data_IF_029144255290
#
_entry.id   IF_029144255290
#
_cell.length_a   1.000
_cell.length_b   1.000
_cell.length_c   1.000
_cell.angle_alpha   90.00
_cell.angle_beta   90.00
_cell.angle_gamma   90.00
#
_symmetry.space_group_name_H-M   'P 1'
#
loop_
_entity.id
_entity.type
_entity.pdbx_description
1 polymer ?
#
# COMPACT_ATOMS: atom_id res chain seq x y z
N UNK A 1 4.62 -26.83 -26.95
CA UNK A 1 3.28 -26.13 -26.32
C UNK A 1 3.64 -25.65 -25.03
N UNK A 2 3.44 -24.58 -24.47
CA UNK A 2 3.89 -24.64 -22.92
C UNK A 2 2.79 -25.36 -21.76
N UNK A 3 3.55 -25.65 -20.79
CA UNK A 3 3.11 -26.31 -20.22
C UNK A 3 1.74 -25.49 -18.90
N UNK A 4 2.11 -24.35 -18.91
CA UNK A 4 0.85 -23.84 -18.44
C UNK A 4 0.59 -22.91 -19.23
N UNK A 5 -1.16 -22.75 -19.53
CA UNK A 5 -1.61 -21.70 -20.42
C UNK A 5 -2.42 -20.71 -19.42
N UNK A 6 -2.15 -19.25 -19.53
CA UNK A 6 -3.18 -18.29 -18.59
C UNK A 6 -3.31 -17.11 -19.88
N UNK A 7 -4.31 -16.28 -19.04
CA UNK A 7 -5.00 -14.96 -19.42
C UNK A 7 -3.89 -13.83 -18.80
N UNK A 8 -3.71 -13.93 -17.49
CA UNK A 8 -2.78 -12.95 -16.98
C UNK A 8 -1.69 -13.60 -15.94
N UNK A 9 -0.30 -13.02 -16.44
CA UNK A 9 1.27 -13.89 -15.80
C UNK A 9 1.19 -12.81 -14.41
N UNK A 10 0.96 -12.48 -13.62
CA UNK A 10 1.54 -11.28 -12.56
C UNK A 10 2.92 -12.08 -11.46
N UNK A 11 3.89 -10.86 -12.09
CA UNK A 11 5.14 -11.25 -11.12
C UNK A 11 5.46 -10.50 -9.76
N UNK A 12 5.46 -11.31 -8.52
CA UNK A 12 5.51 -10.36 -7.59
C UNK A 12 3.96 -10.81 -6.86
N UNK A 13 4.08 -11.46 -5.32
CA UNK A 13 3.13 -11.92 -4.89
C UNK A 13 2.67 -10.86 -3.47
N UNK A 14 3.18 -9.44 -3.55
CA UNK A 14 2.96 -8.79 -2.50
C UNK A 14 1.08 -8.45 -2.43
N UNK A 15 0.98 -7.25 -1.71
CA UNK A 15 0.24 -6.51 -2.19
C UNK A 15 -0.83 -6.03 -2.91
N UNK A 16 0.07 -5.27 -4.35
CA UNK A 16 -0.48 -5.33 -5.21
C UNK A 16 -0.53 -6.76 -6.26
N UNK A 17 0.32 -7.39 -6.14
CA UNK A 17 0.18 -8.98 -7.05
C UNK A 17 -1.00 -9.57 -6.95
N UNK A 18 -0.93 -9.79 -5.10
CA UNK A 18 -2.45 -10.68 -4.81
C UNK A 18 -3.53 -10.36 -4.93
N UNK A 19 -3.71 -8.72 -4.91
CA UNK A 19 -5.06 -8.12 -5.27
C UNK A 19 -5.73 -7.66 -6.76
N UNK A 20 -4.20 -7.74 -7.18
CA UNK A 20 -4.47 -7.91 -9.38
C UNK A 20 -5.21 -9.44 -9.12
N UNK A 21 -3.99 -10.56 -8.65
CA UNK A 21 -4.46 -11.56 -8.81
C UNK A 21 -6.22 -12.16 -8.22
N UNK A 22 -6.36 -11.59 -7.44
CA UNK A 22 -7.73 -11.77 -6.85
C UNK A 22 -8.82 -11.54 -7.55
N UNK A 23 -8.52 -10.00 -8.01
CA UNK A 23 -9.65 -9.35 -8.64
C UNK A 23 -9.99 -10.10 -10.24
N UNK A 24 -8.60 -10.50 -10.61
CA UNK A 24 -8.78 -11.57 -12.40
C UNK A 24 -9.17 -12.42 -12.26
N UNK A 25 -8.93 -13.20 -11.23
CA UNK A 25 -9.47 -14.51 -10.95
C UNK A 25 -11.15 -14.57 -10.76
N UNK A 26 -11.55 -13.74 -10.02
CA UNK A 26 -13.26 -13.30 -9.22
C UNK A 26 -13.69 -12.93 -10.53
N UNK A 27 -13.37 -12.53 -11.87
CA UNK A 27 -13.81 -12.43 -12.90
C UNK A 27 -13.61 -13.21 -13.90
N UNK A 28 -13.34 -15.11 -13.74
CA UNK A 28 -12.84 -15.83 -14.56
C UNK A 28 -11.86 -15.71 -15.57
N UNK A 29 -11.05 -14.86 -15.18
CA UNK A 29 -9.61 -14.56 -16.13
C UNK A 29 -8.93 -15.70 -15.33
N UNK A 30 -8.06 -16.93 -16.32
CA UNK A 30 -6.62 -17.80 -15.95
C UNK A 30 -5.89 -16.63 -15.66
N UNK A 31 -5.23 -16.59 -14.56
CA UNK A 31 -4.57 -16.17 -13.38
C UNK A 31 -3.19 -16.94 -13.14
N UNK A 32 -2.17 -16.46 -13.17
CA UNK A 32 -0.61 -17.31 -12.78
C UNK A 32 0.02 -16.00 -11.88
N UNK A 33 -0.05 -16.32 -10.51
CA UNK A 33 0.45 -15.71 -9.49
C UNK A 33 1.88 -16.26 -9.15
N UNK A 34 3.40 -15.34 -9.43
CA UNK A 34 4.61 -15.77 -8.84
C UNK A 34 5.00 -15.18 -8.00
N UNK A 35 5.58 -15.89 -6.80
CA UNK A 35 6.33 -15.13 -5.81
C UNK A 35 7.77 -15.59 -5.35
N UNK A 36 8.34 -15.02 -4.85
CA UNK A 36 9.61 -15.81 -4.56
C UNK A 36 10.13 -16.13 -3.35
N UNK A 37 8.90 -15.36 -2.41
CA UNK A 37 9.58 -15.88 -0.67
C UNK A 37 8.34 -15.83 -0.08
N UNK A 38 8.52 -16.86 0.80
CA UNK A 38 7.09 -17.48 1.38
C UNK A 38 6.96 -17.12 2.46
N UNK A 39 7.15 -15.72 2.98
CA UNK A 39 6.63 -14.94 3.55
C UNK A 39 6.77 -13.19 3.26
N UNK A 40 5.89 -12.75 3.80
CA UNK A 40 5.90 -11.33 3.53
C UNK A 40 7.80 -10.74 4.48
N UNK A 41 7.65 -9.86 3.38
CA UNK A 41 9.46 -8.73 3.52
C UNK A 41 9.35 -8.15 4.92
N UNK A 42 8.03 -7.34 4.17
CA UNK A 42 7.79 -6.00 5.02
C UNK A 42 6.49 -6.23 5.88
N UNK A 43 6.95 -6.34 7.35
CA UNK A 43 5.99 -6.16 8.44
C UNK A 43 5.81 -4.91 8.87
N UNK A 44 6.40 -3.61 8.38
CA UNK A 44 6.27 -2.49 9.19
C UNK A 44 5.62 -1.51 8.40
N UNK A 45 4.88 -1.70 7.33
CA UNK A 45 4.45 -0.52 5.85
C UNK A 45 2.65 -0.73 6.65
N UNK A 46 2.59 0.13 6.12
CA UNK A 46 1.10 0.92 6.69
C UNK A 46 -0.29 -0.29 6.83
N UNK A 47 -0.95 -0.37 7.92
CA UNK A 47 -1.60 -1.46 7.97
C UNK A 47 -3.47 -1.34 8.05
N UNK A 48 -3.51 -0.05 7.04
CA UNK A 48 -4.92 0.12 7.04
C UNK A 48 -5.56 0.90 5.82
N UNK A 49 -7.15 0.54 4.85
CA UNK A 49 -7.58 0.44 3.63
C UNK A 49 -8.53 1.66 3.48
N UNK A 50 -8.98 2.40 2.88
CA UNK A 50 -9.30 4.03 3.06
C UNK A 50 -10.75 3.23 2.93
N UNK A 51 -12.13 3.81 3.13
CA UNK A 51 -13.68 3.53 2.63
C UNK A 51 -13.74 3.10 1.67
N UNK A 52 -12.84 3.94 0.75
CA UNK A 52 -13.32 3.94 -0.86
C UNK A 52 -12.54 2.50 -1.21
N UNK A 53 -11.52 2.18 -0.50
CA UNK A 53 -11.08 1.06 -1.42
C UNK A 53 -11.74 0.40 -0.59
N UNK A 54 -12.56 0.03 0.63
CA UNK A 54 -13.54 -0.99 1.16
C UNK A 54 -14.76 -0.98 0.48
N UNK A 55 -15.21 -0.53 -0.56
CA UNK A 55 -16.01 -0.21 -1.27
C UNK A 55 -15.64 -1.24 -2.47
N UNK A 56 -15.04 -0.95 -2.78
CA UNK A 56 -13.67 -1.60 -3.77
C UNK A 56 -13.40 -3.07 -3.75
N UNK A 57 -13.59 -3.06 -2.63
CA UNK A 57 -13.41 -4.73 -2.05
C UNK A 57 -14.42 -5.53 -2.06
N UNK A 58 -15.45 -4.67 -1.55
CA UNK A 58 -17.19 -5.43 -1.75
C UNK A 58 -17.60 -5.81 -3.11
N UNK A 59 -17.47 -4.55 -4.23
CA UNK A 59 -17.74 -4.76 -5.47
C UNK A 59 -17.28 -6.10 -5.73
N UNK A 60 -15.62 -6.49 -5.40
CA UNK A 60 -14.81 -7.39 -5.82
C UNK A 60 -15.27 -8.91 -4.80
N UNK A 61 -16.25 -8.98 -4.00
CA UNK A 61 -16.64 -9.60 -3.17
C UNK A 61 -15.87 -10.48 -1.97
N UNK A 62 -14.44 -9.43 -1.80
CA UNK A 62 -13.28 -9.70 -0.96
C UNK A 62 -13.57 -8.99 0.41
N UNK A 63 -14.31 -8.02 0.70
CA UNK A 63 -14.33 -7.81 1.94
C UNK A 63 -14.40 -8.45 3.48
N UNK A 64 -15.28 -9.47 2.91
CA UNK A 64 -15.78 -10.01 4.01
C UNK A 64 -14.77 -11.19 4.44
N UNK A 65 -13.46 -11.35 3.67
CA UNK A 65 -12.52 -12.39 3.58
C UNK A 65 -11.67 -11.38 4.71
N UNK A 66 -11.41 -10.34 4.45
CA UNK A 66 -10.73 -9.57 5.20
C UNK A 66 -11.25 -9.61 7.23
N UNK A 67 -12.69 -8.95 7.27
CA UNK A 67 -12.56 -9.71 8.39
C UNK A 67 -13.06 -11.16 9.08
N UNK A 68 -13.04 -11.95 8.23
CA UNK A 68 -13.21 -13.58 8.62
C UNK A 68 -11.52 -13.48 9.10
N UNK A 69 -10.66 -13.01 8.54
CA UNK A 69 -9.65 -12.98 8.67
C UNK A 69 -9.07 -12.26 10.16
N UNK A 70 -9.48 -11.22 10.27
CA UNK A 70 -9.86 -10.61 11.78
C UNK A 70 -8.91 -9.15 11.53
N UNK A 71 -9.73 -8.40 10.44
CA UNK A 71 -9.31 -6.95 10.46
C UNK A 71 -10.42 -6.63 11.26
N UNK A 72 -10.56 -5.23 11.02
CA UNK A 72 -11.02 -4.52 12.23
C UNK A 72 -11.55 -3.47 11.34
N UNK A 73 -12.69 -2.58 11.67
CA UNK A 73 -13.11 -1.26 11.53
C UNK A 73 -12.85 -0.27 12.34
N UNK A 74 -12.57 0.75 11.76
CA UNK A 74 -11.89 1.98 12.70
C UNK A 74 -12.60 3.62 12.36
N UNK A 75 -13.05 4.38 13.16
CA UNK A 75 -13.36 4.97 12.38
C UNK A 75 -12.82 6.28 11.94
N UNK A 76 -11.73 6.63 12.16
CA UNK A 76 -10.49 7.17 11.33
C UNK A 76 -9.16 7.78 12.38
N UNK A 77 -9.08 8.78 12.39
CA UNK A 77 -7.49 9.27 13.12
C UNK A 77 -7.93 10.55 13.68
N UNK A 78 -7.49 10.55 15.28
CA UNK A 78 -7.72 11.58 16.40
C UNK A 78 -6.42 12.23 16.21
N UNK A 79 -6.17 13.59 15.86
CA UNK A 79 -5.26 15.05 15.67
C UNK A 79 -4.91 15.13 17.40
N UNK A 80 -3.44 15.66 18.00
CA UNK A 80 -3.08 16.19 19.28
C UNK A 80 -2.19 17.04 19.11
N UNK A 81 -1.45 17.89 19.79
CA UNK A 81 -0.44 18.64 20.25
C UNK A 81 0.55 17.49 20.96
N UNK A 82 1.63 18.07 21.13
CA UNK A 82 2.40 16.64 21.79
C UNK A 82 1.94 17.27 23.33
N UNK A 83 1.33 17.73 23.72
CA UNK A 83 0.81 17.59 25.36
C UNK A 83 -0.76 17.03 25.51
N UNK A 84 -0.85 16.73 24.42
CA UNK A 84 -2.34 15.83 24.38
C UNK A 84 -3.50 16.88 24.29
N UNK A 85 -3.66 17.94 24.20
CA UNK A 85 -4.06 18.72 23.80
C UNK A 85 -5.35 18.23 22.14
N UNK A 86 -6.78 17.93 22.61
CA UNK A 86 -7.39 17.52 21.19
C UNK A 86 -7.05 18.63 20.00
N UNK A 87 -6.46 18.19 18.95
CA UNK A 87 -7.18 19.51 17.97
C UNK A 87 -8.25 19.20 16.47
N UNK A 88 -8.36 18.09 15.98
CA UNK A 88 -9.09 17.70 15.35
C UNK A 88 -9.71 16.14 15.16
N UNK A 89 -10.79 15.62 15.23
CA UNK A 89 -11.28 14.49 14.96
C UNK A 89 -11.62 14.08 13.56
N UNK A 90 -11.19 13.39 12.62
CA UNK A 90 -11.02 13.45 11.18
C UNK A 90 -11.80 11.78 11.01
N UNK A 91 -12.67 11.81 12.08
CA UNK A 91 -14.02 10.12 12.09
C UNK A 91 -14.62 10.29 10.56
N UNK A 92 -14.95 9.30 10.24
CA UNK A 92 -15.40 9.02 8.84
C UNK A 92 -16.53 8.56 9.09
N UNK A 93 -17.10 7.90 10.22
CA UNK A 93 -18.38 7.10 10.23
C UNK A 93 -19.99 8.11 10.37
N UNK A 94 -19.47 9.50 10.19
CA UNK A 94 -20.51 10.11 10.14
C UNK A 94 -20.85 10.77 8.56
N UNK A 95 -20.17 10.12 7.61
CA UNK A 95 -19.91 10.61 6.06
C UNK A 95 -21.13 9.63 5.53
N UNK A 96 -21.41 10.29 4.36
CA UNK A 96 -22.78 9.51 3.35
C UNK A 96 -22.17 8.88 2.50
N UNK A 97 -21.31 7.56 2.65
CA UNK A 97 -20.45 7.20 1.94
C UNK A 97 -20.45 5.51 1.93
N UNK A 98 -20.59 4.27 0.94
CA UNK A 98 -21.00 2.93 1.20
C UNK A 98 -20.66 2.34 2.15
N UNK A 99 -19.21 2.58 2.37
CA UNK A 99 -18.39 1.86 3.42
C UNK A 99 -17.44 3.00 4.57
N UNK A 100 -18.38 3.37 5.65
CA UNK A 100 -17.67 4.41 6.45
C UNK A 100 -16.91 4.57 7.47
N UNK A 101 -15.83 3.55 7.51
CA UNK A 101 -14.91 2.94 8.01
C UNK A 101 -13.48 3.02 7.58
N UNK A 102 -12.43 3.34 8.15
CA UNK A 102 -11.13 2.39 8.18
C UNK A 102 -11.38 1.22 8.31
N UNK A 103 -10.88 0.12 7.08
CA UNK A 103 -10.51 -1.26 7.38
C UNK A 103 -8.75 -1.09 7.89
N UNK A 104 -8.59 -1.82 9.13
CA UNK A 104 -7.44 -2.07 9.57
C UNK A 104 -7.23 -3.77 9.80
N UNK A 105 -5.74 -4.27 9.21
CA UNK A 105 -5.07 -5.59 8.92
C UNK A 105 -4.07 -5.21 9.06
N UNK A 106 -3.27 -6.46 9.97
CA UNK A 106 -1.59 -6.23 9.88
C UNK A 106 -1.10 -6.44 8.32
N UNK A 107 -0.06 -5.87 8.10
CA UNK A 107 0.25 -5.50 6.69
C UNK A 107 0.77 -7.08 6.11
N UNK A 108 1.57 -7.71 6.94
CA UNK A 108 1.82 -8.92 6.79
C UNK A 108 0.71 -9.86 6.42
N UNK A 109 -0.47 -10.03 6.53
CA UNK A 109 -1.61 -10.60 6.24
C UNK A 109 -2.63 -10.47 4.95
N UNK A 110 -2.36 -8.96 4.54
CA UNK A 110 -3.30 -8.61 3.73
C UNK A 110 -3.09 -9.32 2.21
N UNK A 111 -1.52 -9.68 1.62
CA UNK A 111 -1.86 -10.69 0.39
C UNK A 111 -1.91 -11.87 0.45
N UNK A 112 -2.17 -12.28 1.72
CA UNK A 112 -2.47 -13.69 2.37
C UNK A 112 -3.66 -13.88 2.27
N UNK A 113 -4.79 -12.23 2.32
CA UNK A 113 -6.17 -12.69 2.74
C UNK A 113 -6.66 -12.73 0.88
N UNK A 114 -5.86 -11.69 -0.15
CA UNK A 114 -6.50 -12.06 -1.20
C UNK A 114 -5.53 -13.42 -2.08
N UNK A 115 -5.04 -13.52 -1.38
CA UNK A 115 -4.48 -14.94 -2.50
C UNK A 115 -5.47 -16.07 -1.81
N UNK A 116 -5.66 -15.96 -0.42
CA UNK A 116 -7.28 -16.54 0.21
C UNK A 116 -8.23 -17.07 -0.85
N UNK A 117 -8.77 -16.02 -1.33
CA UNK A 117 -10.15 -15.39 -1.81
C UNK A 117 -9.67 -16.04 -3.27
N UNK A 118 -8.75 -15.74 -4.04
CA UNK A 118 -8.24 -15.86 -5.48
C UNK A 118 -8.21 -17.73 -5.42
N UNK A 119 -7.62 -18.33 -4.70
CA UNK A 119 -7.53 -19.61 -4.43
C UNK A 119 -9.16 -20.38 -4.48
N UNK A 120 -10.10 -19.75 -4.34
CA UNK A 120 -11.93 -20.33 -4.23
C UNK A 120 -12.21 -20.41 -5.76
N UNK A 121 -10.99 -19.72 -6.73
CA UNK A 121 -11.56 -20.11 -8.01
C UNK A 121 -10.69 -20.89 -8.50
N UNK A 122 -11.03 -21.43 -9.83
CA UNK A 122 -10.43 -22.88 -10.43
C UNK A 122 -9.06 -21.85 -11.59
N UNK A 123 -9.61 -20.68 -11.80
CA UNK A 123 -8.97 -20.03 -12.86
C UNK A 123 -7.88 -19.56 -12.63
N UNK A 124 -7.46 -19.85 -10.98
CA UNK A 124 -6.13 -19.29 -10.32
C UNK A 124 -5.30 -20.20 -9.90
N UNK A 125 -3.91 -19.71 -10.09
CA UNK A 125 -2.87 -20.40 -9.68
C UNK A 125 -1.53 -19.86 -9.00
N UNK A 126 -1.11 -20.37 -8.52
CA UNK A 126 0.04 -19.49 -7.57
C UNK A 126 1.50 -20.89 -7.30
N UNK A 127 2.58 -19.71 -7.56
CA UNK A 127 3.77 -20.61 -7.67
C UNK A 127 4.69 -19.66 -6.74
N UNK A 128 4.74 -20.36 -5.49
CA UNK A 128 5.63 -19.83 -4.47
C UNK A 128 6.33 -20.66 -3.33
N UNK A 129 7.65 -20.80 -3.41
CA UNK A 129 8.57 -19.97 -3.54
C UNK A 129 9.40 -20.46 -5.01
N UNK A 130 9.52 -19.73 -6.01
CA UNK A 130 10.20 -19.30 -7.03
C UNK A 130 11.51 -18.99 -7.37
N UNK A 131 12.36 -19.38 -7.73
CA UNK A 131 13.86 -19.31 -8.04
C UNK A 131 14.22 -18.02 -9.03
N UNK A 132 13.20 -18.25 -10.31
CA UNK A 132 13.16 -17.56 -11.22
C UNK A 132 12.50 -17.71 -12.04
N UNK A 133 11.91 -16.59 -12.90
CA UNK A 133 11.18 -16.64 -13.96
C UNK A 133 11.88 -15.32 -15.19
N UNK A 134 12.09 -16.18 -15.99
CA UNK A 134 12.99 -15.97 -17.19
C UNK A 134 11.71 -15.40 -18.28
N UNK A 135 12.01 -14.68 -19.05
CA UNK A 135 11.14 -14.42 -20.53
C UNK A 135 11.71 -15.07 -21.49
N UNK A 136 11.27 -16.00 -22.08
CA UNK A 136 11.64 -17.04 -23.24
C UNK A 136 11.97 -15.56 -24.78
N UNK A 137 10.30 -15.47 -25.17
CA UNK A 137 9.98 -15.08 -26.39
C UNK A 137 8.45 -13.81 -26.41
N UNK A 138 8.16 -13.63 -27.51
CA UNK A 138 6.98 -12.91 -27.53
C UNK A 138 6.75 -13.06 -29.17
N UNK A 139 5.23 -13.42 -29.02
CA UNK A 139 4.67 -14.02 -30.95
C UNK A 139 3.95 -12.61 -30.14
N UNK A 140 2.81 -12.60 -31.73
CA UNK A 140 1.51 -11.82 -31.99
C UNK A 140 0.48 -12.30 -30.84
N UNK A 141 0.42 -13.56 -30.52
CA UNK A 141 -0.34 -13.83 -29.56
C UNK A 141 -0.21 -14.05 -28.27
N UNK A 142 0.63 -14.44 -27.73
CA UNK A 142 1.47 -14.58 -26.37
C UNK A 142 3.13 -14.10 -26.12
N UNK A 143 2.82 -14.26 -24.89
CA UNK A 143 4.50 -14.19 -24.25
C UNK A 143 4.94 -15.24 -23.55
N UNK A 144 6.09 -16.07 -23.54
CA UNK A 144 6.61 -17.14 -22.55
C UNK A 144 7.63 -17.00 -21.59
N UNK A 145 7.48 -17.81 -20.79
CA UNK A 145 8.23 -17.86 -19.82
C UNK A 145 8.83 -18.96 -19.41
N UNK A 146 9.64 -18.86 -18.84
CA UNK A 146 10.25 -20.05 -18.26
C UNK A 146 10.52 -19.82 -16.11
N UNK A 147 9.63 -20.87 -15.57
CA UNK A 147 9.92 -20.52 -14.18
C UNK A 147 10.39 -21.92 -13.84
N UNK A 148 11.45 -21.23 -12.97
CA UNK A 148 11.99 -22.55 -11.84
C UNK A 148 11.65 -22.57 -9.88
N UNK A 149 10.94 -23.53 -10.07
CA UNK A 149 10.69 -23.27 -8.20
C UNK A 149 11.82 -23.35 -7.53
N UNK A 150 11.56 -23.82 -6.25
CA UNK A 150 12.66 -23.46 -5.24
C UNK A 150 12.81 -25.45 -5.51
N UNK A 151 12.20 -26.75 -5.57
CA UNK A 151 12.54 -28.31 -5.84
C UNK A 151 13.18 -28.42 -7.46
N UNK A 152 13.31 -27.21 -7.84
CA UNK A 152 14.33 -27.22 -8.98
C UNK A 152 13.57 -27.63 -10.44
N UNK A 153 11.84 -27.81 -10.13
CA UNK A 153 10.55 -28.19 -11.09
C UNK A 153 10.95 -26.85 -12.13
N UNK A 154 11.21 -26.89 -13.48
CA UNK A 154 11.18 -26.26 -14.28
C UNK A 154 9.37 -26.58 -15.25
N UNK A 155 9.23 -24.94 -15.20
CA UNK A 155 7.29 -25.05 -15.74
C UNK A 155 7.97 -23.93 -17.17
N UNK A 156 7.11 -24.14 -17.66
CA UNK A 156 6.78 -23.01 -19.17
C UNK A 156 5.68 -22.40 -19.17
N UNK A 157 5.32 -21.57 -19.23
CA UNK A 157 4.07 -20.60 -19.19
C UNK A 157 3.80 -19.52 -20.04
N UNK A 158 2.72 -19.59 -21.07
CA UNK A 158 2.01 -18.62 -22.15
C UNK A 158 1.08 -17.63 -21.50
N UNK A 159 1.21 -16.84 -21.90
CA UNK A 159 0.17 -15.50 -21.10
C UNK A 159 -0.49 -14.44 -22.15
N UNK A 160 -1.06 -13.93 -22.22
CA UNK A 160 -1.63 -13.19 -23.19
C UNK A 160 -1.16 -11.35 -22.20
N UNK A 161 -1.19 -11.55 -20.98
CA UNK A 161 -0.85 -10.09 -20.38
C UNK A 161 0.22 -10.32 -19.34
N UNK A 162 1.13 -9.82 -18.82
CA UNK A 162 1.79 -9.33 -18.21
C UNK A 162 1.99 -8.56 -16.89
N UNK A 163 1.78 -8.39 -15.93
CA UNK A 163 1.48 -7.49 -14.56
C UNK A 163 2.94 -7.65 -13.80
N UNK A 164 3.85 -6.79 -13.50
CA UNK A 164 4.58 -6.34 -12.89
C UNK A 164 4.62 -5.91 -11.54
N UNK A 165 4.42 -6.54 -10.48
CA UNK A 165 4.31 -6.33 -9.21
C UNK A 165 5.77 -6.72 -8.58
N UNK A 166 6.87 -6.67 -8.69
CA UNK A 166 7.92 -7.05 -8.21
C UNK A 166 8.48 -5.67 -7.03
N UNK A 167 7.85 -4.88 -7.07
CA UNK A 167 8.05 -3.95 -6.04
C UNK A 167 8.89 -2.56 -6.08
N UNK A 168 9.34 -1.92 -5.20
CA UNK A 168 10.61 -0.58 -5.28
C UNK A 168 11.72 -0.75 -6.39
N UNK A 169 12.27 -2.02 -5.91
CA UNK A 169 13.57 -2.67 -6.66
C UNK A 169 12.91 -2.97 -8.11
N UNK A 170 11.79 -3.35 -8.63
CA UNK A 170 11.60 -3.34 -10.16
C UNK A 170 12.44 -4.46 -10.82
N UNK A 171 13.04 -5.59 -10.67
CA UNK A 171 13.76 -6.06 -11.81
C UNK A 171 13.25 -6.53 -13.06
N UNK A 172 11.75 -7.12 -13.25
CA UNK A 172 11.32 -7.07 -14.18
C UNK A 172 11.37 -6.08 -15.09
N UNK A 173 10.88 -4.59 -14.47
CA UNK A 173 10.57 -3.37 -15.13
C UNK A 173 11.59 -3.29 -15.37
N UNK A 174 12.86 -3.22 -15.00
CA UNK A 174 14.14 -2.92 -15.43
C UNK A 174 14.30 -3.94 -17.17
N UNK A 175 14.38 -5.21 -16.56
CA UNK A 175 14.48 -6.18 -18.20
C UNK A 175 13.66 -5.60 -19.17
N UNK A 176 12.77 -5.08 -19.11
CA UNK A 176 11.27 -4.81 -20.01
C UNK A 176 11.47 -3.00 -20.59
N UNK A 177 12.43 -2.72 -19.85
CA UNK A 177 13.05 -1.15 -20.26
C UNK A 177 11.87 -0.41 -19.78
N UNK A 178 11.77 -0.58 -18.98
CA UNK A 178 10.87 0.37 -17.95
C UNK A 178 11.92 1.38 -17.01
N UNK A 179 11.70 2.77 -17.82
CA UNK A 179 12.21 3.94 -17.04
C UNK A 179 11.77 4.68 -15.97
N UNK A 180 12.04 4.76 -14.73
CA UNK A 180 11.86 4.93 -13.41
C UNK A 180 12.40 5.97 -13.14
N UNK A 181 11.90 7.18 -12.26
CA UNK A 181 12.51 8.25 -12.00
C UNK A 181 12.54 7.77 -10.25
N UNK A 182 13.40 7.87 -9.57
CA UNK A 182 13.34 7.93 -8.26
C UNK A 182 13.79 9.19 -6.98
N UNK A 183 13.19 9.67 -6.23
CA UNK A 183 13.99 10.69 -5.62
C UNK A 183 13.61 10.27 -4.19
N UNK A 184 14.74 10.51 -3.81
CA UNK A 184 15.11 10.25 -2.20
C UNK A 184 14.71 11.33 -1.29
N UNK A 185 13.55 10.84 -0.01
CA UNK A 185 13.81 11.73 0.92
C UNK A 185 15.07 12.04 2.08
N UNK A 186 15.40 13.19 2.42
CA UNK A 186 16.16 12.99 3.48
C UNK A 186 15.95 12.50 4.86
N UNK A 187 15.13 12.74 5.25
CA UNK A 187 14.62 12.03 6.94
C UNK A 187 14.01 10.25 6.48
N UNK A 188 14.56 9.57 7.45
CA UNK A 188 13.87 8.19 7.48
C UNK A 188 12.71 7.54 8.56
N UNK A 189 11.93 6.69 7.98
CA UNK A 189 10.48 6.86 9.09
C UNK A 189 11.65 5.72 9.86
N UNK A 190 10.90 5.77 11.40
CA UNK A 190 11.25 4.87 11.92
C UNK A 190 9.59 4.21 12.61
N UNK A 191 9.75 2.98 13.28
CA UNK A 191 8.77 2.22 13.47
C UNK A 191 9.11 1.46 14.38
N UNK A 192 8.31 1.48 14.82
CA UNK A 192 8.08 0.77 16.75
C UNK A 192 6.75 -0.29 16.88
N UNK A 193 7.29 -1.21 17.69
CA UNK A 193 5.85 -2.11 18.17
C UNK A 193 5.98 -1.76 19.75
N UNK A 194 4.45 -2.20 20.14
CA UNK A 194 4.61 -2.28 20.98
C UNK A 194 2.87 -3.47 21.44
N UNK A 195 3.16 -4.27 21.91
CA UNK A 195 2.49 -5.42 22.40
C UNK A 195 1.08 -5.08 23.50
N UNK A 196 1.82 -4.23 24.45
CA UNK A 196 1.06 -4.03 25.49
C UNK A 196 0.04 -2.72 25.10
N UNK A 197 -0.54 -2.14 24.30
CA UNK A 197 -1.27 -1.49 23.96
C UNK A 197 -2.37 -2.03 23.69
N UNK A 198 -3.51 -1.58 24.57
CA UNK A 198 -4.79 -1.79 24.60
C UNK A 198 -5.29 -0.84 23.79
N UNK A 199 -5.87 -0.90 22.74
CA UNK A 199 -7.06 -0.32 22.22
C UNK A 199 -8.12 0.67 22.96
N UNK A 200 -8.58 1.67 23.44
CA UNK A 200 -9.37 2.32 23.75
C UNK A 200 -10.73 1.71 23.11
N UNK A 201 -11.79 2.43 23.59
CA UNK A 201 -13.36 2.01 23.32
C UNK A 201 -13.53 2.65 21.47
N UNK A 202 -12.86 3.34 21.27
CA UNK A 202 -12.81 4.51 19.58
C UNK A 202 -11.86 3.40 18.80
N UNK A 203 -10.86 3.07 19.16
CA UNK A 203 -9.58 2.23 18.94
C UNK A 203 -8.99 3.08 17.22
N UNK A 204 -9.21 4.45 17.29
CA UNK A 204 -8.62 5.01 16.66
C UNK A 204 -7.05 5.01 16.66
N UNK A 205 -6.63 5.81 15.20
CA UNK A 205 -5.50 6.20 15.02
C UNK A 205 -5.31 7.53 15.45
N UNK A 206 -4.12 7.44 16.20
CA UNK A 206 -3.48 8.78 17.15
C UNK A 206 -2.49 9.37 16.57
N UNK A 207 -2.31 10.69 16.24
CA UNK A 207 -1.24 11.48 15.18
C UNK A 207 -1.09 12.60 16.37
N UNK A 208 0.27 12.45 16.78
CA UNK A 208 0.71 13.89 17.94
C UNK A 208 1.69 14.51 16.86
N UNK A 209 1.51 16.18 16.82
CA UNK A 209 2.36 16.97 16.05
C UNK A 209 3.19 17.14 17.42
N UNK A 210 4.71 16.84 17.17
CA UNK A 210 5.94 17.07 18.15
C UNK A 210 6.82 18.09 17.50
N UNK A 211 7.87 18.78 18.38
CA UNK A 211 8.39 20.00 17.29
C UNK A 211 9.56 18.83 16.79
N UNK A 212 9.58 17.18 16.75
CA UNK A 212 10.51 15.95 15.85
C UNK A 212 10.07 16.17 14.89
N UNK A 213 8.11 16.18 14.49
CA UNK A 213 7.38 15.98 13.79
C UNK A 213 6.47 15.27 13.52
N UNK A 214 5.54 14.77 13.16
CA UNK A 214 4.53 14.09 13.50
C UNK A 214 4.68 12.70 14.33
N UNK A 215 4.11 12.17 14.99
CA UNK A 215 4.47 11.07 15.37
C UNK A 215 2.83 10.37 15.47
N UNK A 216 3.06 9.11 14.80
CA UNK A 216 1.57 8.57 14.58
C UNK A 216 2.13 7.06 15.54
N UNK A 217 0.66 6.55 15.74
CA UNK A 217 0.25 5.67 16.83
C UNK A 217 -0.95 5.16 16.19
N UNK A 218 -0.78 3.80 15.21
CA UNK A 218 -1.69 3.15 14.76
C UNK A 218 -2.14 1.29 15.32
N UNK A 219 -3.63 1.59 15.73
CA UNK A 219 -3.87 0.40 16.77
C UNK A 219 -3.70 -1.25 15.64
N UNK A 220 -2.81 -1.85 15.86
CA UNK A 220 -3.12 -3.35 14.92
C UNK A 220 -4.29 -3.91 15.38
N UNK A 221 -4.45 -4.77 14.44
CA UNK A 221 -5.88 -5.77 13.94
C UNK A 221 -5.41 -6.96 15.47
N UNK A 222 -4.55 -7.51 15.47
CA UNK A 222 -4.21 -8.53 16.10
C UNK A 222 -3.75 -8.24 17.86
N UNK A 223 -3.93 -6.78 17.86
CA UNK A 223 -3.37 -6.56 19.22
C UNK A 223 -2.46 -5.80 19.09
N UNK A 224 -1.66 -4.69 20.29
CA UNK A 224 -0.71 -3.97 20.11
C UNK A 224 -0.86 -2.78 19.22
N UNK A 225 0.36 -1.61 18.81
CA UNK A 225 0.22 -0.73 18.07
C UNK A 225 1.97 -0.72 17.50
N UNK A 226 1.61 0.46 16.39
CA UNK A 226 2.55 0.48 15.51
C UNK A 226 2.53 2.01 16.22
N UNK A 227 4.12 2.32 16.26
CA UNK A 227 4.35 3.89 16.48
C UNK A 227 5.51 4.55 15.35
N UNK A 228 5.01 5.23 14.81
CA UNK A 228 5.49 5.60 13.25
C UNK A 228 6.08 7.01 13.52
N UNK A 229 7.57 7.52 13.51
CA UNK A 229 7.86 8.57 13.22
C UNK A 229 9.25 8.87 12.58
N UNK A 230 9.27 10.17 12.21
CA UNK A 230 10.01 10.40 11.17
C UNK A 230 11.69 10.77 11.98
N UNK A 231 12.63 10.06 11.47
CA UNK A 231 14.58 10.53 11.88
C UNK A 231 15.59 11.33 10.88
N UNK A 232 16.42 11.92 11.17
CA UNK A 232 17.68 11.76 10.58
C UNK A 232 18.12 10.71 10.38
N UNK A 233 18.74 11.04 9.14
CA UNK A 233 20.11 10.31 8.70
C UNK A 233 20.25 9.37 9.25
N UNK A 234 21.37 10.10 9.79
CA UNK A 234 22.38 10.56 10.71
C UNK A 234 22.34 9.57 12.09
N UNK A 235 21.42 9.39 12.69
CA UNK A 235 20.52 9.09 13.51
C UNK A 235 20.27 7.47 13.09
N UNK A 236 20.65 6.86 12.38
CA UNK A 236 19.86 5.76 11.55
C UNK A 236 20.64 4.53 12.43
N UNK A 237 22.32 5.11 12.75
CA UNK A 237 22.96 4.18 13.19
C UNK A 237 22.55 3.38 15.03
N UNK A 238 22.53 4.80 15.52
CA UNK A 238 21.95 5.29 16.29
C UNK A 238 20.74 4.71 17.31
N UNK A 239 19.87 4.79 16.47
CA UNK A 239 18.75 4.10 16.70
C UNK A 239 18.65 2.67 16.69
N UNK A 240 19.49 2.12 15.89
CA UNK A 240 19.55 0.61 15.57
C UNK A 240 20.13 -0.21 16.64
N UNK A 241 20.60 0.81 17.60
CA UNK A 241 21.34 0.22 18.76
C UNK A 241 20.68 0.78 20.08
N UNK A 242 19.38 1.01 20.29
CA UNK A 242 18.33 1.54 21.44
C UNK A 242 17.69 0.26 21.65
N UNK A 243 17.88 0.46 23.10
CA UNK A 243 17.28 -1.17 23.65
C UNK A 243 15.61 -0.46 23.63
N UNK A 244 14.45 -1.37 24.36
CA UNK A 244 13.18 -0.94 24.67
C UNK A 244 13.38 0.10 25.55
N UNK A 245 13.65 0.38 26.34
CA UNK A 245 13.93 1.25 27.31
C UNK A 245 14.36 2.53 27.30
N UNK A 246 15.56 2.77 26.08
CA UNK A 246 15.72 3.83 25.25
C UNK A 246 14.46 4.64 24.64
N UNK A 247 13.73 3.31 23.80
CA UNK A 247 12.80 4.04 22.90
C UNK A 247 11.93 4.65 23.75
N UNK A 248 11.39 3.84 24.56
CA UNK A 248 10.39 4.36 25.89
C UNK A 248 10.81 5.39 26.39
N UNK A 249 12.12 5.90 26.79
CA UNK A 249 12.69 7.10 27.39
C UNK A 249 11.74 8.25 26.37
N UNK A 250 12.96 7.54 25.03
CA UNK A 250 12.74 9.21 24.12
C UNK A 250 11.32 9.07 23.31
N UNK A 251 10.16 8.11 23.28
CA UNK A 251 9.04 8.41 22.91
C UNK A 251 7.59 9.19 23.82
N UNK A 252 8.21 8.49 25.18
CA UNK A 252 7.42 9.02 26.10
C UNK A 252 8.03 10.42 26.38
N UNK A 253 8.74 11.02 26.26
CA UNK A 253 9.36 12.81 25.65
C UNK A 253 8.96 13.17 24.71
N UNK A 254 8.43 12.79 23.37
CA UNK A 254 7.91 12.96 22.95
C UNK A 254 6.57 13.38 22.81
N UNK A 255 5.88 12.13 23.79
CA UNK A 255 4.41 12.18 23.61
C UNK A 255 4.10 11.67 25.41
N UNK A 256 4.39 12.50 25.92
CA UNK A 256 4.15 11.72 27.65
C UNK A 256 2.83 10.23 27.73
N UNK A 257 2.24 10.88 27.03
CA UNK A 257 1.03 9.53 26.88
C UNK A 257 1.27 8.18 27.03
N UNK A 258 2.24 8.19 26.35
CA UNK A 258 3.25 6.88 25.96
C UNK A 258 4.72 6.31 26.65
N UNK A 259 4.56 7.11 28.01
CA UNK A 259 6.11 7.30 28.58
C UNK A 259 6.18 5.65 29.21
N UNK A 260 4.78 4.94 29.26
CA UNK A 260 5.17 3.59 29.88
C UNK A 260 4.66 2.69 28.92
N UNK A 261 4.71 2.54 27.82
CA UNK A 261 4.64 1.57 26.67
C UNK A 261 6.40 0.94 26.67
N UNK A 262 5.79 -0.36 26.50
CA UNK A 262 7.31 -0.89 26.10
C UNK A 262 7.09 -1.16 24.47
N UNK A 263 8.46 -0.75 24.15
CA UNK A 263 8.29 -0.93 22.61
C UNK A 263 9.84 -1.65 22.07
N UNK A 264 9.75 -1.93 20.71
CA UNK A 264 11.14 -2.41 20.14
C UNK A 264 10.88 -1.68 18.84
N UNK A 265 11.83 -2.48 18.12
CA UNK A 265 11.94 -1.58 16.58
C UNK A 265 11.18 -2.80 15.63
N UNK A 266 10.41 -2.47 15.11
CA UNK A 266 9.92 -2.91 13.55
C UNK A 266 10.60 -2.21 12.11
N UNK A 267 11.46 -1.71 12.50
CA UNK A 267 12.13 -1.24 11.27
C UNK A 267 12.43 0.09 11.13
N UNK A 268 13.27 0.47 10.28
CA UNK A 268 13.82 1.86 9.96
C UNK A 268 13.44 2.13 8.00
N UNK A 269 13.25 2.88 7.45
CA UNK A 269 13.01 3.12 5.86
C UNK A 269 13.33 4.24 5.73
N UNK A 270 14.45 4.48 4.81
CA UNK A 270 14.56 5.51 3.94
C UNK A 270 13.69 5.91 2.91
N UNK A 271 12.70 6.71 3.00
CA UNK A 271 11.56 6.73 2.04
C UNK A 271 12.40 7.14 0.55
N UNK A 272 11.49 6.72 0.20
CA UNK A 272 11.56 7.05 -1.49
C UNK A 272 10.29 7.36 -1.78
N UNK A 273 10.03 8.34 -3.09
CA UNK A 273 9.46 8.17 -4.16
C UNK A 273 9.71 7.82 -5.49
N UNK A 274 9.03 6.81 -6.48
CA UNK A 274 9.41 5.80 -7.68
C UNK A 274 8.72 6.26 -8.93
N UNK A 275 8.62 6.79 -9.84
CA UNK A 275 7.53 6.95 -10.58
C UNK A 275 8.01 6.19 -11.87
N UNK A 276 7.41 5.44 -12.75
CA UNK A 276 7.86 4.61 -13.74
C UNK A 276 7.12 5.86 -15.08
N UNK A 277 7.94 6.18 -16.16
CA UNK A 277 7.47 7.23 -17.02
C UNK A 277 6.85 6.51 -17.97
N UNK A 278 6.75 5.06 -18.34
CA UNK A 278 5.53 3.95 -18.63
C UNK A 278 5.35 3.68 -17.96
N UNK A 279 3.62 3.30 -18.13
CA UNK A 279 3.48 2.24 -17.14
C UNK A 279 2.83 1.03 -17.64
N UNK A 280 2.36 0.88 -19.01
CA UNK A 280 2.45 0.27 -20.21
C UNK A 280 3.03 -0.08 -21.00
N UNK A 281 3.84 -1.11 -21.65
CA UNK A 281 4.42 -1.54 -23.00
C UNK A 281 3.89 -2.63 -23.10
N UNK A 282 3.34 -2.55 -25.01
CA UNK A 282 2.80 -3.61 -25.79
C UNK A 282 2.07 -4.36 -24.47
N UNK A 283 1.98 -5.42 -23.96
CA UNK A 283 0.80 -6.37 -23.49
C UNK A 283 1.69 -6.88 -21.55
N UNK A 284 2.43 -5.53 -21.38
CA UNK A 284 3.18 -5.45 -20.03
C UNK A 284 2.57 -4.13 -19.32
N UNK A 285 2.60 -4.44 -18.08
CA UNK A 285 1.98 -3.43 -17.33
C UNK A 285 2.67 -3.41 -15.72
N UNK A 286 2.69 -2.02 -15.55
CA UNK A 286 3.70 -2.43 -13.97
C UNK A 286 2.59 -1.91 -13.52
N UNK A 287 2.37 -2.35 -11.92
CA UNK A 287 1.54 -2.39 -10.75
C UNK A 287 2.02 -1.83 -9.41
N UNK A 288 1.40 -1.04 -8.77
CA UNK A 288 2.08 -1.22 -7.40
C UNK A 288 3.41 -0.47 -7.38
N UNK A 289 4.39 -0.90 -5.87
CA UNK A 289 5.52 0.09 -5.97
C UNK A 289 6.39 -0.25 -7.01
N UNK A 290 6.41 -0.89 -8.02
CA UNK A 290 6.97 -0.76 -9.10
C UNK A 290 6.70 0.10 -10.38
N UNK A 291 5.56 0.53 -9.93
CA UNK A 291 4.77 1.29 -11.40
C UNK A 291 4.79 3.09 -10.65
N UNK A 292 4.39 3.07 -9.45
CA UNK A 292 4.75 4.57 -8.44
C UNK A 292 4.28 4.17 -6.75
N UNK A 293 5.93 4.09 -6.49
CA UNK A 293 6.25 4.25 -4.99
C UNK A 293 6.02 5.07 -4.31
N UNK A 294 5.48 5.36 -3.42
CA UNK A 294 5.27 6.41 -2.68
C UNK A 294 5.77 6.76 -1.56
N UNK A 295 5.49 7.68 -0.69
CA UNK A 295 6.39 8.55 0.65
C UNK A 295 4.98 7.84 1.82
N UNK A 296 5.49 7.14 2.42
CA UNK A 296 4.57 6.08 3.47
C UNK A 296 3.70 7.23 4.49
N UNK A 297 3.46 8.53 4.49
CA UNK A 297 3.03 9.17 5.74
C UNK A 297 1.87 9.40 5.80
N UNK A 298 1.13 9.03 4.42
CA UNK A 298 -0.13 9.44 4.34
C UNK A 298 -0.89 8.34 3.54
N UNK A 299 -0.11 6.28 4.04
CA UNK A 299 -0.65 5.53 3.99
C UNK A 299 -1.40 5.65 2.22
N UNK A 300 -0.87 5.76 1.11
CA UNK A 300 -1.64 5.88 -0.04
C UNK A 300 -1.40 4.45 -0.69
N UNK A 301 -0.15 4.31 -0.73
CA UNK A 301 0.68 3.09 -1.54
C UNK A 301 -0.49 2.45 -1.86
N UNK A 302 -0.60 1.20 -1.12
CA UNK A 302 -1.47 0.08 -1.23
C UNK A 302 -3.51 0.52 -1.62
N UNK A 303 -3.69 1.47 -1.25
CA UNK A 303 -5.24 2.14 -1.58
C UNK A 303 -5.11 2.57 -3.05
N UNK A 304 -3.88 3.58 -3.34
CA UNK A 304 -3.74 4.07 -4.56
C UNK A 304 -3.77 2.70 -5.93
N UNK A 305 -2.77 1.97 -5.54
CA UNK A 305 -2.53 0.57 -5.92
C UNK A 305 -3.94 -0.46 -6.21
N UNK A 306 -4.93 -0.81 -5.24
CA UNK A 306 -5.82 -1.36 -5.66
C UNK A 306 -7.10 -0.28 -6.17
N UNK A 307 -6.67 0.66 -6.23
CA UNK A 307 -8.13 2.07 -6.93
C UNK A 307 -7.51 1.50 -8.33
N UNK A 308 -5.84 1.66 -8.92
CA UNK A 308 -5.19 1.20 -9.99
C UNK A 308 -5.72 -0.02 -10.70
N UNK A 309 -5.95 -1.37 -9.90
CA UNK A 309 -6.00 -2.20 -10.43
C UNK A 309 -8.17 -2.28 -10.66
N UNK A 310 -8.66 -1.97 -9.90
CA UNK A 310 -10.17 -1.90 -10.04
C UNK A 310 -10.38 -0.95 -11.67
N UNK A 311 -9.69 -0.05 -11.56
CA UNK A 311 -9.83 0.75 -12.94
C UNK A 311 -9.04 0.16 -14.09
N UNK A 312 -8.34 -0.58 -13.75
CA UNK A 312 -8.23 -1.72 -15.03
C UNK A 312 -8.41 -2.72 -15.45
N UNK A 313 -8.99 -3.25 -13.87
CA UNK A 313 -10.17 -4.48 -14.25
C UNK A 313 -11.62 -3.84 -14.59
N UNK A 314 -11.79 -2.71 -14.69
CA UNK A 314 -12.86 -2.12 -15.37
C UNK A 314 -12.89 -1.98 -16.85
N UNK A 315 -11.63 -1.71 -17.52
CA UNK A 315 -11.76 -1.29 -18.97
C UNK A 315 -11.29 -2.75 -20.01
N UNK A 316 -10.74 -3.91 -19.24
CA UNK A 316 -10.01 -5.12 -19.72
C UNK A 316 -11.41 -5.70 -19.94
N UNK A 317 -11.13 -6.04 -21.55
CA UNK A 317 -12.37 -6.93 -22.53
C UNK A 317 -13.18 -7.62 -21.96
N UNK A 318 -13.65 -8.46 -22.30
CA UNK A 318 -14.59 -9.78 -22.07
C UNK A 318 -13.76 -10.95 -22.12
N UNK A 319 -14.04 -12.23 -21.68
CA UNK A 319 -12.85 -13.47 -21.57
C UNK A 319 -12.66 -13.50 -22.99
N UNK A 320 -13.94 -14.03 -23.64
CA UNK A 320 -14.00 -14.42 -25.38
C UNK A 320 -13.64 -12.94 -26.13
N UNK A 321 -12.82 -12.34 -25.55
CA UNK A 321 -12.23 -11.23 -26.34
C UNK A 321 -10.84 -10.70 -26.00
N UNK A 322 -10.93 -11.00 -24.89
CA UNK A 322 -9.45 -11.20 -24.17
C UNK A 322 -7.75 -11.82 -25.28
N UNK A 323 -7.88 -11.55 -26.25
CA UNK A 323 -6.85 -11.23 -27.05
C UNK A 323 -5.67 -10.37 -26.75
N UNK A 324 -4.32 -10.57 -27.01
CA UNK A 324 -2.85 -9.88 -26.79
C UNK A 324 -3.33 -8.56 -27.50
N UNK A 325 -3.59 -8.33 -29.16
CA UNK A 325 -4.07 -6.98 -29.33
C UNK A 325 -5.18 -6.28 -28.70
N UNK A 326 -6.21 -6.36 -28.20
CA UNK A 326 -6.89 -5.79 -27.41
C UNK A 326 -6.80 -5.50 -26.25
N UNK A 327 -5.77 -6.59 -25.21
CA UNK A 327 -4.74 -6.29 -24.05
C UNK A 327 -4.25 -5.32 -24.30
N UNK A 328 -3.06 -4.77 -25.71
CA UNK A 328 -2.33 -3.77 -25.61
C UNK A 328 -2.96 -2.38 -25.82
N UNK A 329 -4.29 -2.17 -26.87
CA UNK A 329 -5.08 -1.14 -26.59
C UNK A 329 -5.47 -0.84 -25.31
N UNK A 330 -6.02 -1.91 -24.21
CA UNK A 330 -6.60 -1.39 -23.25
C UNK A 330 -5.43 -0.84 -22.03
N UNK A 331 -4.39 -1.30 -22.14
CA UNK A 331 -3.00 -0.88 -21.64
C UNK A 331 -2.66 0.58 -21.58
N UNK A 332 -2.85 0.79 -23.22
CA UNK A 332 -2.35 2.16 -23.59
C UNK A 332 -3.49 3.11 -22.69
N UNK A 333 -4.97 2.85 -22.87
CA UNK A 333 -5.91 3.64 -22.37
C UNK A 333 -5.69 3.83 -20.90
N UNK A 334 -5.45 2.61 -20.01
CA UNK A 334 -5.24 2.27 -18.94
C UNK A 334 -4.24 3.74 -18.30
N UNK A 335 -3.36 3.33 -18.78
CA UNK A 335 -1.80 4.15 -18.71
C UNK A 335 -2.40 5.57 -18.66
N UNK A 336 -3.12 6.02 -20.14
CA UNK A 336 -3.64 7.23 -19.93
C UNK A 336 -4.73 7.98 -19.20
N UNK A 337 -5.41 7.13 -19.17
CA UNK A 337 -6.63 7.62 -17.59
C UNK A 337 -6.01 7.70 -16.42
N UNK A 338 -5.22 6.92 -16.17
CA UNK A 338 -4.45 6.63 -14.63
C UNK A 338 -3.17 7.73 -14.04
N UNK A 339 -2.52 8.16 -15.40
CA UNK A 339 -1.41 9.19 -15.27
C UNK A 339 -2.48 10.50 -14.94
N UNK A 340 -3.29 10.62 -15.71
CA UNK A 340 -4.05 11.85 -15.87
C UNK A 340 -4.88 11.84 -13.60
N UNK A 341 -5.45 10.60 -13.65
CA UNK A 341 -6.52 10.63 -12.25
C UNK A 341 -5.38 10.72 -11.00
N UNK A 342 -4.19 9.76 -11.32
CA UNK A 342 -3.80 10.44 -9.89
C UNK A 342 -2.57 10.97 -9.58
N UNK A 343 -1.98 12.33 -10.51
CA UNK A 343 -1.17 12.81 -11.26
C UNK A 343 -1.05 13.84 -9.20
N UNK A 344 -2.07 14.10 -9.54
CA UNK A 344 -2.18 14.95 -8.25
C UNK A 344 -2.16 14.64 -7.15
N UNK A 345 -2.60 13.29 -6.74
CA UNK A 345 -2.46 12.64 -5.37
C UNK A 345 -0.60 12.40 -5.77
N UNK A 346 -0.33 11.78 -6.36
CA UNK A 346 1.97 11.92 -6.84
C UNK A 346 2.35 13.30 -5.78
N UNK A 347 1.96 14.29 -6.76
CA UNK A 347 2.27 15.50 -6.24
C UNK A 347 1.57 16.05 -4.73
N UNK A 348 0.54 15.95 -4.80
CA UNK A 348 0.34 16.31 -3.21
C UNK A 348 0.89 15.09 -1.56
N UNK A 349 1.42 13.72 -2.56
CA UNK A 349 1.91 13.18 -1.62
C UNK A 349 3.51 13.32 -1.57
N UNK A 350 4.14 13.46 -2.65
CA UNK A 350 5.67 14.22 -2.73
C UNK A 350 6.09 15.59 -1.93
N UNK A 351 4.58 16.31 -1.62
CA UNK A 351 4.69 17.72 -1.23
C UNK A 351 4.69 17.87 0.09
N UNK A 352 4.24 16.66 0.55
CA UNK A 352 3.74 16.22 1.75
C UNK A 352 5.00 15.33 2.28
N UNK A 353 5.69 14.64 1.43
CA UNK A 353 7.04 14.38 2.09
C UNK A 353 8.40 15.64 2.00
N UNK A 354 7.90 16.08 1.33
CA UNK A 354 9.48 17.25 1.52
C UNK A 354 8.79 18.32 2.81
N UNK A 355 7.21 18.33 3.57
CA UNK A 355 7.53 18.95 4.61
C UNK A 355 7.12 17.97 5.61
N UNK A 356 7.68 16.83 5.23
CA UNK A 356 8.01 15.97 6.51
C UNK A 356 9.56 16.23 6.63
N UNK A 357 10.92 16.14 5.44
CA UNK A 357 11.94 16.34 5.46
C UNK A 357 11.86 17.77 6.25
N UNK A 358 11.27 18.60 5.87
CA UNK A 358 11.68 20.19 6.21
C UNK A 358 11.04 20.70 8.01
N UNK A 359 10.41 19.66 8.49
CA UNK A 359 9.22 19.64 9.72
C UNK A 359 10.35 20.44 10.71
N UNK A 360 9.99 22.08 10.98
CA UNK A 360 10.23 22.64 12.37
C UNK A 360 9.54 23.06 12.96
N UNK A 361 9.51 23.31 14.07
CA UNK A 361 8.79 24.35 14.76
C UNK A 361 7.70 25.10 14.70
N UNK A 362 7.68 26.12 13.55
CA UNK A 362 7.05 26.69 12.38
C UNK A 362 5.79 26.16 11.79
N UNK A 363 6.21 24.59 11.44
CA UNK A 363 5.72 23.73 10.80
C UNK A 363 4.64 22.99 11.51
N UNK A 364 5.08 22.85 12.78
CA UNK A 364 4.27 22.27 14.04
C UNK A 364 3.32 22.93 14.35
N UNK A 365 3.35 24.91 14.38
CA UNK A 365 2.24 25.93 14.76
C UNK A 365 1.24 25.76 13.47
N UNK A 366 1.52 25.79 12.72
CA UNK A 366 1.36 25.82 11.16
C UNK A 366 0.49 24.89 11.13
N UNK A 367 1.20 23.38 11.17
CA UNK A 367 -0.26 22.44 11.26
C UNK A 367 -1.44 22.46 12.44
N UNK A 368 -1.12 22.95 13.69
CA UNK A 368 -1.78 23.00 15.01
C UNK A 368 -3.36 23.87 14.43
N UNK A 369 -2.92 25.07 13.84
CA UNK A 369 -3.43 26.35 13.53
C UNK A 369 -4.35 25.65 12.04
N UNK A 370 -3.88 24.50 11.62
CA UNK A 370 -5.05 24.40 10.64
C UNK A 370 -6.21 23.28 10.91
N UNK A 371 -5.44 21.94 11.93
CA UNK A 371 -6.28 21.40 12.50
C UNK A 371 -7.82 21.89 13.49
N UNK A 372 -6.93 22.63 13.98
CA UNK A 372 -7.79 23.46 14.67
C UNK A 372 -9.17 24.30 13.88
N UNK A 373 -8.65 25.11 13.20
CA UNK A 373 -9.52 25.30 12.08
C UNK A 373 -10.56 24.21 10.98
N UNK A 374 -9.95 23.42 10.41
CA UNK A 374 -10.40 21.92 10.59
C UNK A 374 -11.46 21.49 10.82
N UNK A 375 -11.57 21.56 12.38
CA UNK A 375 -12.71 21.11 13.34
C UNK A 375 -13.42 21.77 13.45
N UNK A 376 -13.06 23.26 13.29
CA UNK A 376 -13.89 24.34 13.50
C UNK A 376 -15.20 24.58 12.33
N UNK A 377 -14.43 24.62 11.06
CA UNK A 377 -15.38 25.02 9.91
C UNK A 377 -15.65 23.29 8.97
N UNK A 378 -17.02 23.11 9.95
CA UNK A 378 -17.52 21.93 9.25
C UNK A 378 -17.72 21.26 7.78
N UNK A 379 -17.34 22.84 6.97
CA UNK A 379 -17.21 22.29 5.33
C UNK A 379 -15.83 21.79 4.76
N UNK A 380 -15.02 22.92 4.95
CA UNK A 380 -13.54 22.19 5.27
C UNK A 380 -13.03 21.24 6.10
N UNK A 381 -13.73 20.74 7.05
CA UNK A 381 -13.86 19.53 8.04
C UNK A 381 -14.37 18.67 7.12
N UNK A 382 -15.40 18.38 6.57
CA UNK A 382 -16.25 17.55 5.89
C UNK A 382 -15.44 17.16 4.89
N UNK A 383 -14.66 18.03 3.74
CA UNK A 383 -13.74 18.04 3.04
C UNK A 383 -12.57 17.33 3.19
N UNK A 384 -11.95 17.52 4.40
CA UNK A 384 -11.21 16.70 5.03
C UNK A 384 -10.73 15.23 4.85
N UNK A 385 -12.18 14.95 5.51
CA UNK A 385 -12.60 13.67 5.99
C UNK A 385 -13.05 12.91 4.75
N UNK A 386 -13.75 13.52 3.55
CA UNK A 386 -13.72 12.74 2.55
C UNK A 386 -12.55 12.31 1.89
N UNK A 387 -11.43 13.35 1.72
CA UNK A 387 -10.64 12.75 1.18
C UNK A 387 -9.40 12.08 1.97
N UNK A 388 -9.68 12.28 3.45
CA UNK A 388 -8.79 10.99 4.07
C UNK A 388 -9.86 9.74 3.55
N UNK A 389 -11.35 9.91 3.66
CA UNK A 389 -11.81 8.53 3.17
C UNK A 389 -11.50 7.78 1.66
N UNK A 390 -10.74 8.79 0.70
CA UNK A 390 -10.00 8.44 -0.38
C UNK A 390 -11.29 8.38 -1.53
N UNK A 391 -12.12 9.75 -1.32
CA UNK A 391 -12.99 10.27 -2.15
C UNK A 391 -12.12 11.74 -2.03
N UNK A 392 -11.26 11.81 -3.21
CA UNK A 392 -10.28 13.11 -3.81
C UNK A 392 -9.27 13.11 -3.27
N UNK A 393 -8.38 13.96 -3.93
CA UNK A 393 -6.76 14.30 -3.47
C UNK A 393 -6.96 15.36 -2.23
N UNK A 394 -5.53 15.43 -1.27
CA UNK A 394 -5.34 15.74 -0.42
C UNK A 394 -4.51 16.82 -1.05
#
# INVERSE_FOLDING_TARGET
MADINTDVLIIGGGVAGSAAACAFSKKGYEVLLLEKSEKPQDTARGDHLQPAVCEILGKWNVLDHFFKSGAKKRAGSLWFDEDANFLMDANVSKLDIPEPYFMFMNHEDISDVFVSAANENESFSFMCPIISCAHIETNDDESLFEIKSKDGTITTAATKMIMIADGVASNMGRYFNFERTSFRYERALAVLFSDEYEADEFNNLRTYLTDRGIVTMIPRAKGGCKIGLTIDRDEIKSWKKMSSKDYQKFIGKLVPAYKDLKMYSAGIYPPSMIIAENWAKDNIVLIGDACHGLHPGRSQGMNTTIKCVDHLLGLIPPKDLFKKENVIKTLEQYQKEMKSNINELLEANHSMGLSMDNFDHQSKVDEIEKFKLLEQDKEAGHTYRMKSAGYGVF
#
